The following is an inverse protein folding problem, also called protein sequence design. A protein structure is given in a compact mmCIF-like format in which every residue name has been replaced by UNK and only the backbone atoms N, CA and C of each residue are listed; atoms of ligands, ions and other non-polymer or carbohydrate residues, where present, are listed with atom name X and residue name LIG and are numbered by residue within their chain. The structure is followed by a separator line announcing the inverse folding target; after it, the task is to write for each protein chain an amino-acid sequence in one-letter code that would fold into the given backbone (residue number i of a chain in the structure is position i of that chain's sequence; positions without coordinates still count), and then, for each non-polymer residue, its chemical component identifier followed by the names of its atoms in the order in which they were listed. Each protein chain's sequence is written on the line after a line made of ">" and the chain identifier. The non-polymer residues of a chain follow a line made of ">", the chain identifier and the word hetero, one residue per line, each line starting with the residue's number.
data_IF_487952292024
#
_entry.id   IF_487952292024
#
_cell.length_a   1.000
_cell.length_b   1.000
_cell.length_c   1.000
_cell.angle_alpha   90.00
_cell.angle_beta   90.00
_cell.angle_gamma   90.00
#
_symmetry.space_group_name_H-M   'P 1'
#
loop_
_entity.id
_entity.type
_entity.pdbx_description
1 polymer ?
#
# COMPACT_ATOMS: atom_id res chain seq x y z
N UNK A 1 -67.35 -33.47 -11.53
CA UNK A 1 -66.59 -34.11 -10.98
C UNK A 1 -65.00 -32.97 -11.24
N UNK A 2 -64.58 -32.16 -10.66
CA UNK A 2 -63.89 -30.96 -10.33
C UNK A 2 -62.54 -31.22 -11.82
N UNK A 3 -62.65 -30.01 -12.45
CA UNK A 3 -61.31 -29.39 -13.19
C UNK A 3 -60.51 -29.10 -11.82
N UNK A 4 -58.99 -29.13 -11.26
CA UNK A 4 -58.12 -28.04 -10.60
C UNK A 4 -56.80 -27.80 -11.83
N UNK A 5 -56.98 -26.45 -12.08
CA UNK A 5 -55.85 -26.06 -12.68
C UNK A 5 -55.09 -25.55 -11.61
N UNK A 6 -54.22 -25.96 -11.49
CA UNK A 6 -52.81 -25.77 -11.00
C UNK A 6 -51.70 -24.50 -11.60
N UNK A 7 -52.45 -23.43 -11.04
CA UNK A 7 -51.64 -22.04 -11.55
C UNK A 7 -49.97 -22.40 -11.02
N UNK A 8 -49.09 -22.26 -12.10
CA UNK A 8 -47.86 -22.23 -12.23
C UNK A 8 -47.99 -20.73 -12.03
N UNK A 9 -47.95 -20.46 -10.49
CA UNK A 9 -47.11 -19.25 -10.30
C UNK A 9 -45.70 -18.86 -10.58
N UNK A 10 -45.10 -18.75 -11.88
CA UNK A 10 -43.85 -18.04 -12.07
C UNK A 10 -43.57 -16.44 -10.99
N UNK A 11 -42.69 -17.86 -9.93
CA UNK A 11 -41.81 -16.27 -8.55
C UNK A 11 -40.93 -15.75 -10.08
N UNK A 12 -41.39 -14.63 -10.38
CA UNK A 12 -40.30 -13.14 -10.83
C UNK A 12 -40.09 -13.05 -9.24
N UNK A 13 -38.84 -13.72 -9.00
CA UNK A 13 -37.72 -13.15 -8.12
C UNK A 13 -36.34 -12.93 -8.82
N UNK A 14 -36.34 -12.46 -10.06
CA UNK A 14 -35.12 -12.31 -10.46
C UNK A 14 -35.18 -10.45 -10.64
N UNK A 15 -34.59 -10.49 -8.73
CA UNK A 15 -34.40 -9.02 -8.65
C UNK A 15 -32.58 -9.36 -9.07
N UNK A 16 -32.24 -8.49 -9.78
CA UNK A 16 -31.18 -8.37 -10.54
C UNK A 16 -29.88 -8.42 -8.46
N UNK A 17 -29.19 -9.58 -9.19
CA UNK A 17 -28.32 -10.47 -8.74
C UNK A 17 -26.67 -9.60 -9.61
N UNK A 18 -26.88 -8.31 -9.30
CA UNK A 18 -25.65 -7.60 -9.63
C UNK A 18 -24.70 -8.19 -9.25
N UNK A 19 -23.77 -8.86 -10.04
CA UNK A 19 -22.54 -9.94 -9.85
C UNK A 19 -21.38 -8.91 -9.59
N UNK A 20 -21.25 -9.49 -8.31
CA UNK A 20 -20.17 -8.56 -7.36
C UNK A 20 -18.70 -9.14 -7.49
N UNK A 21 -17.80 -7.96 -7.84
CA UNK A 21 -16.39 -8.65 -8.25
C UNK A 21 -15.89 -8.49 -6.58
N UNK A 22 -15.63 -9.99 -6.17
CA UNK A 22 -14.67 -10.11 -4.86
C UNK A 22 -13.16 -10.41 -5.61
N UNK A 23 -12.24 -10.14 -4.72
CA UNK A 23 -10.80 -10.36 -5.12
C UNK A 23 -10.05 -10.55 -3.61
N UNK A 24 -8.92 -11.23 -3.85
CA UNK A 24 -7.69 -11.35 -2.63
C UNK A 24 -6.38 -10.85 -3.03
N UNK A 25 -6.09 -9.94 -2.29
CA UNK A 25 -4.70 -9.15 -2.24
C UNK A 25 -3.61 -9.87 -0.87
N UNK A 26 -2.36 -10.44 -1.73
CA UNK A 26 -1.35 -10.93 -0.68
C UNK A 26 -0.49 -9.84 -0.69
N UNK A 27 0.03 -8.97 0.08
CA UNK A 27 1.14 -8.61 0.71
C UNK A 27 2.22 -9.16 1.43
N UNK A 28 3.46 -9.50 0.88
CA UNK A 28 4.76 -10.95 1.76
C UNK A 28 6.15 -10.07 1.27
N UNK A 29 6.76 -9.70 2.28
CA UNK A 29 8.43 -9.66 2.06
C UNK A 29 8.82 -11.07 2.06
N UNK A 30 9.38 -11.32 1.08
CA UNK A 30 9.84 -12.96 0.88
C UNK A 30 11.15 -13.38 1.42
N UNK A 31 11.98 -11.79 1.92
CA UNK A 31 13.66 -12.11 2.46
C UNK A 31 14.37 -12.36 1.19
N UNK A 32 15.07 -11.73 1.07
CA UNK A 32 16.39 -11.58 -0.38
C UNK A 32 16.97 -12.42 0.12
N UNK A 33 18.30 -13.42 -0.55
CA UNK A 33 18.68 -14.59 -0.09
C UNK A 33 20.04 -13.55 0.30
N UNK A 34 20.18 -12.14 -0.76
CA UNK A 34 21.55 -11.87 -0.87
C UNK A 34 21.27 -10.99 0.76
N UNK A 35 20.58 -10.00 1.06
CA UNK A 35 20.25 -9.60 2.01
C UNK A 35 20.00 -10.20 3.81
N UNK A 36 19.44 -11.70 3.50
CA UNK A 36 19.82 -12.58 4.44
C UNK A 36 20.97 -13.10 4.97
N UNK A 37 21.62 -12.91 4.02
CA UNK A 37 23.08 -13.44 3.93
C UNK A 37 24.08 -12.03 4.34
N UNK A 38 24.10 -11.13 3.95
CA UNK A 38 24.73 -9.72 4.48
C UNK A 38 23.87 -9.22 5.69
N UNK A 39 22.99 -9.96 6.28
CA UNK A 39 22.55 -9.40 7.77
C UNK A 39 22.53 -10.75 8.41
N UNK A 40 23.29 -12.11 8.33
CA UNK A 40 23.44 -13.17 8.62
C UNK A 40 22.85 -12.89 10.82
N UNK A 41 23.77 -11.96 10.95
CA UNK A 41 23.66 -11.54 12.50
C UNK A 41 22.14 -11.38 13.13
N UNK A 42 20.96 -11.49 12.06
CA UNK A 42 19.74 -11.24 12.53
C UNK A 42 19.15 -12.92 12.58
N UNK A 43 19.43 -13.69 11.84
CA UNK A 43 19.24 -14.97 11.51
C UNK A 43 19.63 -16.19 12.44
N UNK A 44 20.77 -15.38 13.14
CA UNK A 44 21.50 -16.54 14.38
C UNK A 44 21.02 -17.83 15.25
N UNK A 45 19.47 -17.18 15.30
CA UNK A 45 18.24 -18.60 15.65
C UNK A 45 18.10 -19.19 15.44
N UNK A 46 18.18 -19.40 13.78
CA UNK A 46 17.68 -20.22 12.87
C UNK A 46 18.73 -20.96 12.75
N UNK A 47 18.13 -22.42 12.32
CA UNK A 47 19.21 -23.30 11.72
C UNK A 47 19.57 -23.47 10.26
N UNK A 48 20.96 -23.23 9.88
CA UNK A 48 21.86 -22.76 8.79
C UNK A 48 21.02 -23.59 7.42
N UNK A 49 20.44 -24.38 7.89
CA UNK A 49 19.72 -25.38 6.31
C UNK A 49 18.98 -24.98 6.08
N UNK A 50 17.99 -24.18 6.91
CA UNK A 50 16.46 -23.94 6.36
C UNK A 50 16.59 -21.97 6.34
N UNK A 51 17.70 -21.06 6.15
CA UNK A 51 18.34 -19.90 5.48
C UNK A 51 18.74 -20.30 3.72
N UNK A 52 18.93 -21.54 3.64
CA UNK A 52 19.36 -21.32 1.98
C UNK A 52 18.07 -21.61 0.96
N UNK A 53 18.42 -20.36 -0.20
CA UNK A 53 17.10 -20.10 -1.06
C UNK A 53 16.59 -21.42 -1.16
N UNK A 54 17.46 -22.74 -1.54
CA UNK A 54 16.64 -24.28 -2.18
C UNK A 54 15.98 -24.96 -1.41
N UNK A 55 15.80 -24.39 0.02
CA UNK A 55 15.00 -24.43 1.32
C UNK A 55 13.88 -23.71 1.35
N UNK A 56 14.29 -22.36 1.43
CA UNK A 56 12.93 -21.29 1.56
C UNK A 56 12.13 -21.43 0.24
N UNK A 57 12.58 -21.33 -1.21
CA UNK A 57 11.66 -21.08 -2.43
C UNK A 57 10.52 -22.24 -2.13
N UNK A 58 11.17 -23.49 -1.90
CA UNK A 58 10.04 -24.33 -2.04
C UNK A 58 8.55 -23.61 -1.42
N UNK A 59 8.94 -23.72 0.17
CA UNK A 59 7.97 -22.70 1.20
C UNK A 59 7.42 -21.57 0.58
N UNK A 60 8.03 -20.66 0.70
CA UNK A 60 7.16 -19.66 -0.20
C UNK A 60 6.47 -19.56 -1.19
N UNK A 61 6.80 -20.65 -2.40
CA UNK A 61 5.89 -21.23 -3.19
C UNK A 61 4.49 -21.69 -2.97
N UNK A 62 4.65 -22.59 -1.96
CA UNK A 62 3.78 -23.17 -1.56
C UNK A 62 2.60 -22.66 -0.78
N UNK A 63 3.57 -21.61 0.45
CA UNK A 63 2.31 -20.65 1.17
C UNK A 63 1.22 -19.58 -0.42
N UNK A 64 2.74 -19.25 -1.09
CA UNK A 64 1.59 -18.54 -2.33
C UNK A 64 0.62 -19.76 -2.86
N UNK A 65 0.63 -21.13 -3.46
CA UNK A 65 0.01 -21.42 -4.11
C UNK A 65 -0.97 -22.17 -3.06
N UNK A 66 -1.21 -21.85 -1.66
CA UNK A 66 -2.52 -22.11 -0.63
C UNK A 66 -3.38 -21.25 -0.33
N UNK A 67 -2.54 -20.14 -0.41
CA UNK A 67 -3.12 -18.97 -0.36
C UNK A 67 -3.89 -18.29 -1.35
N UNK A 68 -3.72 -18.84 -2.68
CA UNK A 68 -3.97 -18.32 -3.70
C UNK A 68 -4.79 -17.03 -4.06
N UNK A 69 -4.13 -16.08 -3.90
CA UNK A 69 -4.37 -14.77 -3.82
C UNK A 69 -4.54 -13.97 -5.54
N UNK A 70 -5.72 -13.61 -5.40
CA UNK A 70 -5.92 -12.93 -7.09
C UNK A 70 -5.00 -11.81 -7.47
N UNK A 71 -4.29 -11.22 -6.42
CA UNK A 71 -3.18 -10.06 -6.61
C UNK A 71 -2.10 -10.54 -5.58
N UNK A 72 -0.89 -10.36 -6.02
CA UNK A 72 0.31 -10.96 -4.69
C UNK A 72 1.10 -9.47 -4.79
N UNK A 73 1.24 -8.62 -4.06
CA UNK A 73 2.20 -7.43 -3.75
C UNK A 73 3.83 -8.26 -3.12
N UNK A 74 4.82 -8.22 -3.65
CA UNK A 74 5.91 -8.61 -2.91
C UNK A 74 6.97 -7.70 -2.92
N UNK A 75 7.75 -7.98 -2.09
CA UNK A 75 9.05 -7.16 -1.41
C UNK A 75 10.28 -8.11 -1.45
N UNK A 76 11.43 -7.30 -1.09
CA UNK A 76 12.69 -8.12 -1.37
C UNK A 76 12.92 -9.31 -2.52
N UNK A 77 12.40 -9.27 -3.38
CA UNK A 77 12.63 -10.23 -4.41
C UNK A 77 13.62 -9.91 -5.41
N UNK A 78 14.43 -11.02 -4.84
CA UNK A 78 16.11 -11.14 -5.72
C UNK A 78 15.99 -10.85 -7.33
N UNK A 79 16.49 -10.67 -8.10
CA UNK A 79 16.32 -10.40 -9.38
C UNK A 79 16.76 -11.63 -9.81
N UNK A 80 17.98 -12.47 -9.99
CA UNK A 80 18.22 -13.47 -10.41
C UNK A 80 17.70 -14.47 -10.11
N UNK A 81 16.70 -14.22 -8.61
CA UNK A 81 15.88 -15.38 -8.53
C UNK A 81 14.47 -15.33 -8.90
N UNK A 82 14.52 -14.33 -9.35
CA UNK A 82 13.03 -13.12 -9.71
C UNK A 82 12.76 -14.60 -11.34
N UNK A 83 14.01 -14.21 -12.22
CA UNK A 83 14.18 -14.68 -13.28
C UNK A 83 14.25 -15.73 -13.64
N UNK A 84 14.73 -16.72 -12.81
CA UNK A 84 15.00 -18.44 -13.11
C UNK A 84 13.79 -18.86 -12.48
N UNK A 85 13.33 -18.86 -11.35
CA UNK A 85 12.88 -19.53 -10.67
C UNK A 85 11.39 -18.83 -10.10
N UNK A 86 11.16 -17.44 -9.79
CA UNK A 86 9.92 -17.38 -9.21
C UNK A 86 9.12 -16.90 -10.04
N UNK A 87 9.31 -15.83 -10.94
CA UNK A 87 8.39 -15.62 -12.10
C UNK A 87 7.63 -16.77 -13.53
N UNK A 88 8.63 -17.78 -13.36
CA UNK A 88 7.95 -18.79 -14.24
C UNK A 88 6.84 -19.89 -13.28
N UNK A 89 7.78 -19.82 -11.86
CA UNK A 89 7.01 -20.30 -10.98
C UNK A 89 5.38 -19.55 -10.98
N UNK A 90 5.14 -18.40 -10.37
CA UNK A 90 3.91 -17.87 -10.72
C UNK A 90 3.40 -17.81 -12.11
N UNK A 91 4.21 -17.72 -13.42
CA UNK A 91 3.29 -17.79 -14.60
C UNK A 91 2.44 -18.91 -14.88
N UNK A 92 3.30 -19.76 -13.97
CA UNK A 92 2.40 -21.31 -14.17
C UNK A 92 1.44 -21.65 -13.30
N UNK A 93 1.54 -20.85 -12.42
CA UNK A 93 0.20 -20.52 -11.44
C UNK A 93 -0.97 -19.74 -11.94
N UNK A 94 -0.82 -18.94 -13.15
CA UNK A 94 -2.19 -18.42 -13.80
C UNK A 94 -1.51 -16.92 -13.46
N UNK A 95 -0.60 -16.37 -12.93
CA UNK A 95 -0.10 -14.61 -12.81
C UNK A 95 0.62 -14.15 -13.80
N UNK A 96 0.36 -13.36 -14.39
CA UNK A 96 1.14 -11.61 -14.88
C UNK A 96 1.69 -11.61 -14.20
N UNK A 97 2.92 -11.10 -14.14
CA UNK A 97 4.11 -10.41 -13.27
C UNK A 97 4.47 -9.18 -13.57
N UNK A 98 4.60 -8.10 -12.91
CA UNK A 98 5.64 -7.11 -13.38
C UNK A 98 6.21 -6.63 -12.02
N UNK A 99 7.83 -6.45 -12.20
CA UNK A 99 8.73 -6.16 -11.22
C UNK A 99 9.67 -5.04 -11.69
N UNK A 100 9.68 -4.25 -10.06
CA UNK A 100 11.02 -3.52 -10.32
C UNK A 100 11.96 -3.22 -9.45
N UNK A 101 12.84 -3.69 -9.74
CA UNK A 101 14.24 -3.68 -8.78
C UNK A 101 14.57 -2.41 -8.09
N UNK A 102 15.06 -2.23 -7.25
CA UNK A 102 15.69 -1.42 -6.75
C UNK A 102 16.81 -0.75 -7.43
N UNK A 103 17.09 0.35 -7.30
CA UNK A 103 18.70 1.33 -8.20
C UNK A 103 19.45 0.80 -7.72
N UNK A 104 20.74 1.21 -8.40
CA UNK A 104 21.89 1.16 -7.52
C UNK A 104 22.51 -0.04 -7.77
N UNK A 105 23.27 -0.91 -6.58
CA UNK A 105 23.83 -1.69 -6.23
C UNK A 105 22.87 -3.11 -5.36
N UNK A 106 21.55 -2.98 -5.68
CA UNK A 106 20.62 -3.20 -4.58
C UNK A 106 20.44 -4.54 -5.53
N UNK A 107 20.08 -5.67 -5.01
CA UNK A 107 19.91 -7.11 -5.60
C UNK A 107 18.22 -7.66 -5.83
N UNK A 108 17.70 -6.97 -4.91
CA UNK A 108 15.94 -6.91 -4.32
C UNK A 108 15.25 -5.74 -5.28
N UNK A 109 13.88 -5.85 -5.30
CA UNK A 109 12.91 -5.04 -5.97
C UNK A 109 11.85 -5.85 -5.21
N UNK A 110 10.59 -5.16 -5.83
CA UNK A 110 9.17 -5.09 -5.46
C UNK A 110 8.36 -5.73 -6.95
N UNK A 111 7.56 -6.68 -6.75
CA UNK A 111 6.90 -7.54 -7.50
C UNK A 111 5.51 -6.95 -7.45
N UNK A 112 4.59 -6.97 -8.48
CA UNK A 112 3.01 -6.56 -8.30
C UNK A 112 2.32 -8.34 -9.56
N UNK A 113 2.08 -9.13 -9.12
CA UNK A 113 1.50 -10.53 -10.01
C UNK A 113 0.31 -10.76 -9.34
N UNK A 114 -0.62 -10.53 -10.80
CA UNK A 114 -2.37 -10.69 -11.08
C UNK A 114 -2.73 -12.37 -11.04
N UNK A 115 -3.93 -12.68 -11.39
CA UNK A 115 -4.55 -13.58 -11.85
C UNK A 115 -4.90 -13.15 -13.35
N UNK A 116 -4.68 -13.97 -14.24
CA UNK A 116 -4.76 -13.11 -15.63
C UNK A 116 -5.97 -13.43 -16.14
N UNK A 117 -6.88 -14.20 -15.38
CA UNK A 117 -8.13 -14.72 -15.53
C UNK A 117 -9.36 -13.55 -14.59
N UNK A 118 -8.65 -12.81 -13.47
CA UNK A 118 -9.88 -12.20 -13.22
C UNK A 118 -9.19 -10.38 -13.38
N UNK A 119 -8.13 -10.26 -13.82
CA UNK A 119 -7.56 -9.11 -14.44
C UNK A 119 -6.87 -8.94 -15.95
N UNK A 120 -6.97 -7.53 -16.06
CA UNK A 120 -5.94 -7.12 -17.66
C UNK A 120 -5.24 -6.46 -16.88
N UNK A 121 -3.76 -5.91 -17.40
CA UNK A 121 -2.76 -4.71 -17.24
C UNK A 121 -3.24 -3.67 -17.88
N UNK A 122 -3.48 -2.28 -17.80
CA UNK A 122 -4.04 -1.12 -18.10
C UNK A 122 -2.81 -0.52 -18.31
N UNK A 123 -1.62 -0.45 -17.38
CA UNK A 123 -0.73 0.30 -16.90
C UNK A 123 0.43 -0.17 -15.75
N UNK A 124 1.47 0.04 -15.98
CA UNK A 124 2.80 -0.46 -15.25
C UNK A 124 3.61 0.73 -14.88
N UNK A 125 3.72 1.30 -13.92
CA UNK A 125 4.39 2.70 -13.31
C UNK A 125 5.45 2.00 -12.39
N UNK A 126 6.74 2.15 -12.21
CA UNK A 126 7.77 1.84 -11.37
C UNK A 126 7.79 3.53 -11.51
N UNK A 127 8.10 3.17 -9.58
CA UNK A 127 8.58 4.68 -8.73
C UNK A 127 10.30 4.48 -8.55
N UNK A 128 10.88 5.12 -8.95
CA UNK A 128 12.23 5.03 -8.32
C UNK A 128 12.54 6.25 -7.12
N UNK A 129 12.81 6.30 -5.77
CA UNK A 129 12.90 7.13 -5.46
C UNK A 129 14.57 7.45 -5.11
N UNK A 130 15.32 7.27 -5.53
CA UNK A 130 16.41 7.68 -5.45
C UNK A 130 16.41 9.10 -6.77
N UNK A 131 16.77 9.94 -6.48
CA UNK A 131 16.88 11.72 -7.28
C UNK A 131 18.82 12.04 -7.13
N UNK A 132 19.37 11.84 -8.12
CA UNK A 132 20.77 12.05 -7.90
C UNK A 132 21.20 14.13 -8.08
N UNK A 133 19.52 14.47 -8.15
CA UNK A 133 19.89 16.47 -8.07
C UNK A 133 19.47 16.68 -7.24
N UNK A 134 18.79 15.44 -5.97
CA UNK A 134 18.39 15.85 -4.72
C UNK A 134 18.75 15.09 -3.56
N UNK A 135 20.19 15.61 -2.59
CA UNK A 135 20.92 15.06 -1.70
C UNK A 135 19.52 14.10 -0.55
N UNK A 136 18.28 14.64 -0.55
CA UNK A 136 18.08 14.25 0.24
C UNK A 136 17.73 12.73 -0.04
N UNK A 137 17.67 12.30 -0.79
CA UNK A 137 16.89 11.55 -1.68
C UNK A 137 18.28 10.52 -2.53
N UNK A 138 18.73 10.03 -1.66
CA UNK A 138 19.84 9.17 -1.70
C UNK A 138 20.10 7.83 -1.25
N UNK A 139 18.52 7.16 -1.77
CA UNK A 139 18.34 5.96 -1.38
C UNK A 139 17.77 5.29 -2.62
N UNK A 140 18.10 4.05 -2.54
CA UNK A 140 17.93 3.10 -3.63
C UNK A 140 16.40 2.44 -3.82
N UNK A 141 15.74 2.50 -2.65
CA UNK A 141 14.18 2.05 -3.00
C UNK A 141 13.20 2.16 -3.51
N UNK A 142 12.19 1.99 -3.93
CA UNK A 142 11.15 1.45 -5.19
C UNK A 142 10.14 1.81 -4.59
N UNK A 143 9.11 2.12 -5.48
CA UNK A 143 7.86 1.39 -5.70
C UNK A 143 7.26 1.23 -7.20
N UNK A 144 6.16 0.39 -7.11
CA UNK A 144 5.38 0.24 -8.36
C UNK A 144 3.71 -0.01 -8.34
N UNK A 145 3.67 1.05 -9.18
CA UNK A 145 1.93 1.36 -9.36
C UNK A 145 1.13 0.64 -10.77
N UNK A 146 0.32 0.31 -10.67
CA UNK A 146 -0.30 -1.10 -11.65
C UNK A 146 -2.03 -0.21 -11.44
N UNK A 147 -2.63 -0.52 -12.80
CA UNK A 147 -3.88 0.06 -12.82
C UNK A 147 -4.17 -1.15 -13.21
N UNK A 148 -4.85 -2.05 -13.09
CA UNK A 148 -5.53 -3.17 -13.45
C UNK A 148 -7.11 -3.08 -13.86
N UNK A 149 -7.59 -3.75 -15.09
CA UNK A 149 -9.19 -3.84 -15.47
C UNK A 149 -9.60 -4.61 -14.77
N UNK A 150 -10.53 -5.04 -14.11
CA UNK A 150 -11.26 -6.32 -13.72
C UNK A 150 -12.02 -7.23 -14.68
N UNK A 151 -11.61 -8.14 -15.02
CA UNK A 151 -12.23 -8.87 -16.11
C UNK A 151 -13.78 -9.81 -15.12
N UNK A 152 -14.50 -9.10 -15.61
CA UNK A 152 -15.97 -9.17 -15.21
C UNK A 152 -17.26 -9.12 -16.53
N UNK A 153 -18.23 -9.52 -16.16
CA UNK A 153 -19.39 -9.70 -17.14
C UNK A 153 -20.32 -8.34 -17.43
N UNK A 154 -20.38 -7.73 -16.22
CA UNK A 154 -21.32 -6.17 -16.16
C UNK A 154 -20.21 -4.94 -16.53
N UNK A 155 -20.99 -3.80 -16.78
CA UNK A 155 -20.82 -2.76 -17.70
C UNK A 155 -19.96 -1.98 -17.03
N UNK A 156 -18.33 -1.57 -17.76
CA UNK A 156 -17.47 -0.49 -17.56
C UNK A 156 -17.10 -0.09 -16.08
N UNK A 157 -16.91 -1.46 -15.31
CA UNK A 157 -16.14 -1.80 -13.84
C UNK A 157 -14.91 -0.38 -14.06
N UNK A 158 -14.95 0.52 -12.65
CA UNK A 158 -13.78 0.95 -12.34
C UNK A 158 -12.95 0.31 -12.70
N UNK A 159 -11.56 0.66 -12.64
CA UNK A 159 -10.14 0.09 -12.62
C UNK A 159 -9.92 0.32 -11.53
N UNK A 160 -8.79 -0.92 -11.11
CA UNK A 160 -8.36 -0.98 -9.91
C UNK A 160 -6.72 0.17 -9.47
N UNK A 161 -6.71 0.68 -8.33
CA UNK A 161 -4.87 0.98 -8.49
C UNK A 161 -4.29 0.22 -7.43
N UNK A 162 -3.26 -0.86 -8.10
CA UNK A 162 -2.26 -1.71 -7.16
C UNK A 162 -1.03 -0.93 -6.65
N UNK A 163 -0.72 -0.09 -5.55
CA UNK A 163 0.56 -0.14 -5.38
C UNK A 163 1.01 -0.94 -4.53
N UNK A 164 2.53 -0.96 -4.80
CA UNK A 164 3.37 -2.01 -3.62
C UNK A 164 4.69 -0.87 -3.69
N UNK A 165 5.45 -1.28 -2.57
CA UNK A 165 6.40 -0.18 -2.11
C UNK A 165 7.15 -1.22 -1.01
N UNK A 166 8.50 -1.26 -0.66
CA UNK A 166 10.10 -1.42 0.61
C UNK A 166 10.32 -0.31 0.70
N UNK A 167 9.60 0.62 1.75
CA UNK A 167 10.07 2.09 2.51
C UNK A 167 11.91 1.89 2.53
N UNK A 168 12.31 2.82 3.12
CA UNK A 168 13.90 2.54 3.43
C UNK A 168 13.91 2.27 4.76
N UNK A 169 14.17 1.22 5.44
CA UNK A 169 14.82 0.79 6.82
C UNK A 169 15.05 1.77 7.70
N UNK A 170 16.27 2.30 7.55
CA UNK A 170 16.69 3.58 8.70
C UNK A 170 16.00 4.15 9.60
N UNK A 171 15.98 3.85 10.70
CA UNK A 171 14.93 4.72 11.93
C UNK A 171 15.20 5.80 11.92
N UNK A 172 16.34 5.97 11.60
CA UNK A 172 16.61 7.51 11.97
C UNK A 172 16.49 8.41 10.55
N UNK A 173 15.90 8.43 9.31
CA UNK A 173 15.68 8.49 8.45
C UNK A 173 14.50 9.22 7.66
N UNK A 174 13.72 9.51 8.88
CA UNK A 174 12.18 9.90 8.38
C UNK A 174 11.43 10.95 7.84
N UNK A 175 13.00 11.82 7.09
CA UNK A 175 12.38 12.99 6.59
C UNK A 175 12.77 11.83 4.74
N UNK A 176 13.35 10.69 4.67
CA UNK A 176 13.35 10.19 3.81
C UNK A 176 12.25 9.30 4.00
N UNK A 177 11.90 8.59 4.32
CA UNK A 177 10.31 8.13 4.30
C UNK A 177 9.14 8.48 4.20
N UNK A 178 9.12 9.98 4.59
CA UNK A 178 7.76 10.83 4.09
C UNK A 178 7.76 11.31 2.56
N UNK A 179 9.52 11.34 2.63
CA UNK A 179 9.42 11.72 0.84
C UNK A 179 9.21 10.87 -0.52
N UNK A 180 9.86 9.27 -0.06
CA UNK A 180 9.42 8.20 -0.75
C UNK A 180 8.27 8.14 -0.46
N UNK A 181 6.90 8.26 0.44
CA UNK A 181 6.16 8.14 0.28
C UNK A 181 5.60 9.14 -0.54
N UNK A 182 5.62 10.55 -0.31
CA UNK A 182 5.02 11.42 -1.07
C UNK A 182 4.93 10.95 -2.82
N UNK A 183 6.28 10.57 -2.98
CA UNK A 183 6.42 9.97 -4.45
C UNK A 183 5.55 9.01 -4.66
N UNK A 184 5.31 8.23 -3.14
CA UNK A 184 4.42 7.04 -4.22
C UNK A 184 2.63 7.57 -4.67
N UNK A 185 2.50 8.56 -3.46
CA UNK A 185 1.42 8.69 -3.40
C UNK A 185 0.85 10.31 -4.58
N UNK A 186 2.11 10.52 -4.94
CA UNK A 186 2.00 11.62 -6.26
C UNK A 186 1.71 10.63 -7.39
N UNK A 187 2.71 9.56 -7.53
CA UNK A 187 1.86 8.13 -8.96
C UNK A 187 0.82 7.69 -9.17
N UNK A 188 0.55 6.96 -7.40
CA UNK A 188 -0.71 7.03 -7.47
C UNK A 188 -1.97 8.44 -7.87
N UNK A 189 -2.11 9.55 -7.08
CA UNK A 189 -2.79 10.16 -7.54
C UNK A 189 -2.83 10.45 -9.13
N UNK A 190 -1.42 10.38 -9.73
CA UNK A 190 -1.71 10.62 -11.31
C UNK A 190 -2.59 9.43 -12.04
N UNK A 191 -2.06 8.39 -11.62
CA UNK A 191 -2.56 7.15 -12.50
C UNK A 191 -3.89 6.72 -11.85
N UNK A 192 -3.98 6.77 -10.78
CA UNK A 192 -5.62 6.57 -10.12
C UNK A 192 -6.60 7.86 -10.51
N UNK A 193 -6.25 8.95 -10.70
CA UNK A 193 -7.24 9.73 -11.61
C UNK A 193 -8.05 9.48 -12.53
N UNK A 194 -9.45 9.12 -12.73
CA UNK A 194 -10.25 9.21 -13.42
C UNK A 194 -10.60 10.58 -14.43
N UNK A 195 -11.28 10.62 -15.81
CA UNK A 195 -11.88 11.80 -16.38
C UNK A 195 -12.78 12.63 -15.69
N UNK A 196 -13.31 12.22 -14.86
CA UNK A 196 -14.74 12.73 -14.04
C UNK A 196 -13.81 13.43 -12.74
N UNK A 197 -12.54 13.35 -12.35
CA UNK A 197 -11.68 13.86 -11.03
C UNK A 197 -11.81 13.34 -10.26
N UNK A 198 -12.32 11.71 -10.31
CA UNK A 198 -12.47 11.00 -8.88
C UNK A 198 -11.58 10.02 -9.41
N UNK A 199 -11.14 9.43 -7.94
CA UNK A 199 -9.66 8.37 -7.99
C UNK A 199 -10.62 6.91 -8.55
N UNK A 200 -10.20 5.60 -9.24
CA UNK A 200 -10.61 4.48 -9.16
C UNK A 200 -10.01 3.82 -7.88
N UNK A 201 -10.59 2.99 -7.27
CA UNK A 201 -10.32 2.10 -5.95
C UNK A 201 -8.79 1.56 -5.69
N UNK A 202 -8.78 1.88 -4.64
CA UNK A 202 -6.78 2.11 -4.50
C UNK A 202 -6.29 0.77 -3.57
N UNK A 203 -6.27 -0.30 -3.70
CA UNK A 203 -4.99 -1.27 -2.74
C UNK A 203 -3.38 -0.93 -2.91
N UNK A 204 -2.99 -0.16 -1.46
CA UNK A 204 -1.92 0.40 -1.23
C UNK A 204 -0.98 -0.66 -0.44
N UNK A 205 -0.16 -1.48 -0.84
CA UNK A 205 0.71 -2.97 -0.32
C UNK A 205 2.02 -2.36 -0.16
N UNK A 206 2.77 -2.81 0.93
CA UNK A 206 3.96 -3.30 1.18
C UNK A 206 4.78 -3.21 2.40
N UNK A 207 5.99 -2.78 2.49
CA UNK A 207 6.83 -2.86 3.87
C UNK A 207 6.78 -1.30 3.79
N UNK A 208 6.38 -0.93 4.91
CA UNK A 208 6.78 0.55 5.29
C UNK A 208 7.75 0.61 6.17
N UNK A 209 8.45 0.06 7.13
CA UNK A 209 9.38 -0.07 7.76
C UNK A 209 8.75 0.74 9.14
N UNK A 210 7.35 1.09 9.25
CA UNK A 210 6.75 1.92 10.14
C UNK A 210 5.89 1.55 10.88
N UNK A 211 5.87 1.53 12.02
CA UNK A 211 4.66 0.68 13.54
C UNK A 211 3.62 1.46 13.16
N UNK A 212 2.65 0.78 13.43
CA UNK A 212 1.28 1.19 13.37
C UNK A 212 0.92 2.55 14.53
N UNK A 213 0.00 3.40 14.54
CA UNK A 213 -0.05 4.64 15.05
C UNK A 213 1.80 5.75 15.22
N UNK A 214 2.40 5.32 14.45
CA UNK A 214 3.44 6.35 13.84
C UNK A 214 2.85 7.73 13.23
N UNK A 215 3.54 8.22 13.19
CA UNK A 215 3.05 9.73 12.62
C UNK A 215 2.95 9.13 11.06
N UNK A 216 3.78 8.68 10.40
CA UNK A 216 3.70 8.17 9.09
C UNK A 216 2.77 7.26 8.88
N UNK A 217 2.01 6.08 9.64
CA UNK A 217 1.03 5.37 9.81
C UNK A 217 -0.34 6.37 9.63
N UNK A 218 -0.24 7.27 10.69
CA UNK A 218 -1.48 8.23 11.07
C UNK A 218 -1.47 9.17 9.67
N UNK A 219 -0.04 9.57 8.87
CA UNK A 219 -0.42 10.08 7.79
C UNK A 219 -1.40 9.93 6.41
N UNK A 220 -0.71 8.43 6.47
CA UNK A 220 -1.73 7.34 5.47
C UNK A 220 -2.76 7.37 5.35
N UNK A 221 -3.78 7.19 7.07
CA UNK A 221 -5.15 7.05 7.44
C UNK A 221 -5.47 8.78 7.47
N UNK A 222 -5.19 9.31 7.99
CA UNK A 222 -5.78 10.49 8.24
C UNK A 222 -5.85 11.52 7.30
N UNK A 223 -5.56 11.18 6.48
CA UNK A 223 -4.59 12.12 5.07
C UNK A 223 -4.08 13.57 5.49
N UNK A 224 -3.39 13.39 6.41
CA UNK A 224 -2.63 14.51 7.03
C UNK A 224 -1.89 14.40 7.55
N UNK A 225 -0.90 15.13 8.14
CA UNK A 225 0.13 15.30 9.02
C UNK A 225 0.96 16.59 9.56
N UNK A 226 0.51 16.78 10.66
CA UNK A 226 1.39 18.33 11.02
C UNK A 226 2.50 18.17 11.65
N UNK A 227 3.72 18.78 10.89
CA UNK A 227 4.90 17.86 11.24
C UNK A 227 5.78 18.80 11.88
N UNK A 228 5.42 20.03 12.59
CA UNK A 228 6.06 21.15 13.13
C UNK A 228 6.69 20.23 14.16
N UNK A 229 8.11 20.80 15.06
CA UNK A 229 8.47 19.99 15.60
C UNK A 229 9.03 19.06 15.64
N UNK A 230 8.63 17.75 14.83
CA UNK A 230 8.31 16.23 14.67
C UNK A 230 9.77 15.80 14.49
N UNK A 231 10.61 15.23 15.39
CA UNK A 231 11.92 14.72 15.21
C UNK A 231 12.09 13.61 13.60
N UNK A 232 13.12 13.93 13.29
CA UNK A 232 13.22 12.94 11.74
C UNK A 232 13.08 11.45 12.69
N UNK A 233 13.42 11.00 13.60
CA UNK A 233 13.45 9.28 13.84
C UNK A 233 12.27 9.33 14.68
N UNK A 234 11.43 10.17 15.25
CA UNK A 234 9.94 9.43 15.38
C UNK A 234 8.98 9.39 14.41
N UNK A 235 9.28 9.77 13.04
CA UNK A 235 8.19 9.69 12.15
C UNK A 235 7.91 7.82 12.06
N UNK A 236 8.75 7.03 12.23
CA UNK A 236 8.09 5.83 11.89
C UNK A 236 8.35 5.10 12.90
N UNK A 237 8.05 5.62 14.26
CA UNK A 237 7.97 5.19 15.63
C UNK A 237 9.69 3.55 15.64
N UNK A 238 10.45 3.25 14.94
CA UNK A 238 11.07 2.08 14.97
C UNK A 238 12.54 3.02 16.23
N UNK A 239 12.56 4.10 16.31
CA UNK A 239 13.40 4.86 17.05
C UNK A 239 13.28 5.20 18.35
N UNK A 240 13.16 4.18 19.30
CA UNK A 240 12.85 4.44 20.58
C UNK A 240 13.53 5.66 21.36
N UNK A 241 15.19 5.99 21.18
CA UNK A 241 16.11 6.93 21.86
C UNK A 241 14.82 8.29 21.95
N UNK A 242 15.72 9.52 22.84
CA UNK A 242 14.76 10.59 22.74
C UNK A 242 16.06 11.33 22.73
N UNK A 243 17.47 11.04 22.47
CA UNK A 243 18.55 12.02 22.44
C UNK A 243 18.95 12.68 21.16
N UNK A 244 19.01 14.29 21.03
CA UNK A 244 20.14 15.01 19.87
C UNK A 244 19.19 15.06 18.63
N UNK A 245 17.65 14.55 18.83
CA UNK A 245 17.36 14.43 17.05
C UNK A 245 17.17 15.80 16.25
N UNK A 246 17.43 15.60 15.07
CA UNK A 246 17.27 17.18 14.12
C UNK A 246 15.44 17.01 13.54
N UNK A 247 15.01 18.11 13.85
CA UNK A 247 13.67 17.92 13.50
C UNK A 247 13.33 18.31 11.77
N UNK A 248 12.03 17.99 11.30
CA UNK A 248 12.04 17.82 9.73
C UNK A 248 12.29 19.33 9.48
N UNK A 249 12.91 19.48 8.45
CA UNK A 249 12.23 20.59 7.66
C UNK A 249 11.89 21.34 7.26
N UNK A 250 10.97 22.20 6.94
CA UNK A 250 9.72 22.93 6.39
C UNK A 250 10.31 23.72 5.26
N UNK A 251 9.71 23.47 3.88
CA UNK A 251 9.26 21.99 3.61
C UNK A 251 10.45 20.64 3.51
N UNK A 252 9.43 19.32 3.63
CA UNK A 252 10.33 18.16 4.60
C UNK A 252 11.80 18.01 3.36
N UNK A 253 11.10 18.50 2.06
CA UNK A 253 11.84 18.17 0.43
C UNK A 253 12.09 19.71 -0.38
N UNK A 254 12.83 19.28 -1.19
CA UNK A 254 12.76 20.86 -1.70
C UNK A 254 12.11 20.79 -3.41
N UNK A 255 11.79 22.19 -3.62
CA UNK A 255 10.86 22.39 -4.79
C UNK A 255 11.33 21.56 -5.70
N UNK A 256 12.06 21.54 -5.96
CA UNK A 256 13.37 21.10 -7.74
C UNK A 256 12.52 19.47 -7.32
N UNK A 257 11.79 19.10 -6.31
CA UNK A 257 11.37 17.75 -6.61
C UNK A 257 9.94 17.63 -7.36
N UNK A 258 9.57 18.73 -6.99
CA UNK A 258 8.35 18.69 -7.91
C UNK A 258 7.40 17.88 -7.94
N UNK A 259 7.11 17.96 -6.10
CA UNK A 259 5.85 17.42 -5.65
C UNK A 259 5.84 18.34 -4.70
N UNK A 260 4.60 18.34 -4.60
CA UNK A 260 3.29 19.66 -3.39
C UNK A 260 3.33 19.10 -2.30
N UNK A 261 3.16 19.69 -1.53
CA UNK A 261 2.30 19.29 0.12
C UNK A 261 1.12 18.22 -0.20
N UNK A 262 0.55 18.57 -0.81
CA UNK A 262 -0.52 17.68 -1.15
C UNK A 262 -0.23 16.12 -1.37
N UNK A 263 1.05 16.00 -1.61
CA UNK A 263 1.73 14.47 -2.28
C UNK A 263 0.97 14.44 -3.62
N UNK A 264 1.17 15.52 -4.88
CA UNK A 264 0.69 15.58 -6.13
C UNK A 264 2.05 16.20 -6.97
N UNK A 265 2.10 15.34 -8.00
CA UNK A 265 2.93 15.93 -8.87
C UNK A 265 2.43 17.87 -9.40
N UNK A 266 3.33 18.81 -8.81
CA UNK A 266 3.04 20.37 -8.92
C UNK A 266 2.47 20.59 -10.28
N UNK A 267 2.93 19.77 -11.38
CA UNK A 267 2.36 20.41 -12.16
C UNK A 267 0.40 20.35 -12.70
N UNK A 268 0.45 19.05 -11.76
CA UNK A 268 -0.98 18.20 -11.93
C UNK A 268 -1.97 19.08 -10.91
N UNK A 269 -1.25 19.21 -9.72
CA UNK A 269 -1.96 20.59 -8.61
C UNK A 269 -1.97 21.77 -10.00
N UNK A 270 -1.45 22.52 -9.87
CA UNK A 270 -1.59 23.68 -10.89
C UNK A 270 -2.27 23.42 -12.19
N UNK A 271 -2.75 22.77 -12.75
CA UNK A 271 -3.75 22.58 -13.61
C UNK A 271 -5.18 22.08 -12.79
N UNK A 272 -5.45 21.23 -11.85
CA UNK A 272 -6.42 21.20 -11.35
C UNK A 272 -7.01 22.92 -10.36
N UNK A 273 -5.98 23.68 -9.94
CA UNK A 273 -6.36 24.91 -9.81
C UNK A 273 -6.79 25.88 -10.59
N UNK A 274 -6.24 25.76 -11.78
CA UNK A 274 -7.29 26.45 -12.98
C UNK A 274 -7.40 25.91 -13.43
N UNK A 275 -8.57 24.78 -13.63
CA UNK A 275 -9.44 24.21 -13.40
C UNK A 275 -10.91 24.78 -12.69
N UNK A 276 -10.41 24.77 -11.76
CA UNK A 276 -11.32 25.18 -10.51
C UNK A 276 -11.42 26.28 -10.31
N UNK A 277 -10.66 27.26 -10.63
CA UNK A 277 -10.54 28.99 -10.98
C UNK A 277 -11.33 28.91 -12.05
N UNK A 278 -11.53 28.25 -13.06
CA UNK A 278 -12.34 28.67 -14.42
C UNK A 278 -13.93 28.29 -14.51
N UNK A 279 -14.36 27.11 -13.31
CA UNK A 279 -15.64 26.65 -12.66
C UNK A 279 -16.17 28.15 -11.47
N UNK A 280 -15.40 28.25 -10.88
CA UNK A 280 -16.01 29.13 -10.06
C UNK A 280 -15.99 31.17 -10.83
N UNK A 281 -15.29 31.04 -11.76
CA UNK A 281 -15.62 31.99 -12.78
C UNK A 281 -16.87 31.96 -13.49
N UNK A 282 -17.16 31.10 -13.59
CA UNK A 282 -18.81 30.50 -14.21
C UNK A 282 -19.77 30.92 -13.67
N UNK A 283 -19.70 30.77 -12.17
CA UNK A 283 -20.78 30.80 -11.11
C UNK A 283 -21.11 32.08 -10.63
N UNK A 284 -19.67 32.70 -10.69
CA UNK A 284 -19.74 34.27 -9.65
C UNK A 284 -19.89 35.41 -10.54
N UNK A 285 -21.47 35.97 -10.33
CA UNK A 285 -21.74 37.53 -10.62
C UNK A 285 -21.50 38.33 -9.51
N UNK A 286 -19.96 39.12 -9.58
CA UNK A 286 -19.73 40.77 -8.48
C UNK A 286 -20.63 40.30 -7.71
N UNK A 287 -19.77 40.22 -6.29
CA UNK A 287 -19.30 41.59 -5.37
C UNK A 287 -18.28 40.86 -4.47
N UNK A 288 -16.52 41.00 -4.03
CA UNK A 288 -16.34 41.23 -2.98
C UNK A 288 -14.88 41.65 -3.30
N UNK A 289 -14.62 42.58 -2.93
CA UNK A 289 -13.61 43.66 -2.78
C UNK A 289 -12.39 42.78 -2.25
N UNK A 290 -11.22 43.22 -2.88
CA UNK A 290 -9.91 42.91 -2.59
C UNK A 290 -9.68 43.24 -1.11
N UNK A 291 -9.56 42.37 -0.12
CA UNK A 291 -8.36 42.31 0.92
C UNK A 291 -6.53 41.86 0.17
N UNK A 292 -6.25 42.87 0.32
CA UNK A 292 -4.25 42.88 0.13
C UNK A 292 -3.85 41.68 1.08
N UNK A 293 -4.02 41.15 0.95
CA UNK A 293 -2.64 40.51 1.09
C UNK A 293 -1.43 40.41 2.44
N UNK A 294 -1.84 40.48 3.27
CA UNK A 294 -1.14 39.90 4.20
C UNK A 294 -1.20 39.02 5.20
N UNK A 295 -1.48 37.71 4.19
CA UNK A 295 -1.11 36.45 4.87
C UNK A 295 0.29 36.12 5.16
N UNK A 296 0.60 36.61 6.24
CA UNK A 296 1.99 35.76 6.68
C UNK A 296 2.45 34.35 5.89
N UNK A 297 3.50 34.67 4.77
CA UNK A 297 3.43 33.26 4.57
C UNK A 297 4.13 32.29 5.45
N UNK A 298 3.50 31.68 6.16
CA UNK A 298 3.49 30.73 7.05
C UNK A 298 4.09 29.30 6.19
N UNK A 299 5.11 29.04 6.72
CA UNK A 299 5.94 27.70 6.70
C UNK A 299 4.33 26.48 5.99
N UNK A 300 4.36 25.50 5.38
CA UNK A 300 3.32 24.67 5.13
C UNK A 300 4.07 23.62 6.12
N UNK A 301 3.10 23.90 7.20
CA UNK A 301 3.62 22.91 8.23
C UNK A 301 3.02 21.80 8.45
N UNK A 302 2.09 21.14 6.91
CA UNK A 302 1.48 19.93 7.00
C UNK A 302 1.28 19.28 5.54
N UNK A 303 1.15 18.01 5.81
CA UNK A 303 1.42 17.16 5.13
C UNK A 303 0.10 16.65 4.29
N UNK A 304 -0.79 16.77 3.50
CA UNK A 304 -1.81 16.13 2.81
C UNK A 304 -1.80 15.14 1.74
N UNK A 305 -2.65 14.03 1.61
CA UNK A 305 -2.60 13.63 0.79
C UNK A 305 -4.47 13.55 0.22
N UNK A 306 -5.11 13.11 -0.33
CA UNK A 306 -6.69 12.73 -0.83
C UNK A 306 -7.57 11.67 -0.49
N UNK A 307 -6.58 10.52 -0.67
CA UNK A 307 -6.86 9.27 -0.18
C UNK A 307 -7.54 8.96 1.05
N UNK A 308 -8.79 8.81 1.26
CA UNK A 308 -9.57 8.13 2.49
C UNK A 308 -9.24 6.39 2.64
N UNK A 309 -8.13 5.74 3.55
CA UNK A 309 -7.25 4.94 3.59
C UNK A 309 -8.00 4.21 5.23
N UNK A 310 -7.93 3.03 4.83
CA UNK A 310 -8.27 2.41 5.74
C UNK A 310 -7.33 1.18 5.57
N UNK A 311 -6.97 0.74 7.29
CA UNK A 311 -5.81 -0.79 6.87
C UNK A 311 -6.73 -1.63 7.26
N UNK A 312 -6.33 -3.01 6.36
CA UNK A 312 -6.89 -4.19 6.30
C UNK A 312 -6.93 -4.80 7.91
N UNK A 313 -5.71 -4.37 8.31
CA UNK A 313 -6.09 -5.15 9.38
C UNK A 313 -5.60 -4.22 11.20
N UNK A 314 -5.98 -4.21 12.14
CA UNK A 314 -6.37 -3.65 13.16
C UNK A 314 -5.09 -3.40 14.51
N UNK A 315 -4.26 -4.04 13.88
CA UNK A 315 -2.72 -4.17 14.83
C UNK A 315 -2.86 -4.63 15.99
N UNK A 316 -3.72 -5.33 16.79
CA UNK A 316 -4.03 -5.74 18.05
C UNK A 316 -5.26 -7.24 18.01
N UNK A 317 -4.84 -7.94 18.34
CA UNK A 317 -6.01 -8.65 18.41
C UNK A 317 -6.99 -8.79 19.70
N UNK A 318 -7.91 -9.14 18.52
CA UNK A 318 -9.65 -8.30 19.20
C UNK A 318 -9.76 -8.69 20.58
N UNK A 319 -9.27 -10.44 21.74
CA UNK A 319 -9.58 -10.57 22.06
C UNK A 319 -8.87 -10.38 23.41
N UNK A 320 -7.50 -9.89 22.75
CA UNK A 320 -6.32 -9.52 24.30
C UNK A 320 -6.09 -8.60 23.96
N UNK A 321 -6.42 -7.91 22.95
CA UNK A 321 -5.74 -6.52 23.10
C UNK A 321 -4.01 -6.47 22.73
N UNK A 322 -3.42 -7.83 22.53
CA UNK A 322 -1.86 -7.47 22.24
C UNK A 322 -1.84 -7.17 21.25
N UNK A 323 -0.16 -6.89 20.62
CA UNK A 323 -0.56 -6.24 19.15
C UNK A 323 -0.03 -7.59 17.89
N UNK A 324 -0.67 -7.24 16.94
CA UNK A 324 0.09 -7.74 15.70
C UNK A 324 1.36 -7.98 15.43
N UNK A 325 2.06 -8.73 15.42
CA UNK A 325 3.37 -8.38 14.17
C UNK A 325 3.54 -9.44 13.29
N UNK A 326 4.37 -8.59 12.24
CA UNK A 326 4.25 -9.16 10.70
C UNK A 326 5.76 -9.43 10.62
N UNK A 327 6.82 -9.24 11.40
CA UNK A 327 8.18 -9.93 10.90
C UNK A 327 8.58 -10.16 12.54
N UNK A 328 9.33 -10.92 12.61
CA UNK A 328 10.25 -11.29 14.14
C UNK A 328 11.41 -11.57 13.36
N UNK A 329 12.43 -11.97 14.15
CA UNK A 329 13.64 -12.22 14.05
C UNK A 329 14.95 -11.26 15.16
N UNK A 330 16.07 -11.95 14.96
CA UNK A 330 16.71 -11.23 16.52
C UNK A 330 16.92 -10.66 17.14
N UNK A 331 16.28 -9.31 16.68
CA UNK A 331 16.69 -7.83 16.91
C UNK A 331 15.42 -7.21 17.32
N UNK A 332 13.76 -7.96 16.99
CA UNK A 332 12.92 -7.74 17.47
C UNK A 332 11.44 -7.87 16.84
N UNK A 333 9.93 -8.21 17.04
CA UNK A 333 9.11 -8.39 16.21
C UNK A 333 8.15 -7.65 16.42
N UNK A 334 7.75 -6.70 15.59
CA UNK A 334 6.66 -5.79 15.33
C UNK A 334 6.05 -5.43 13.93
N UNK A 335 4.95 -5.08 13.48
CA UNK A 335 4.40 -4.61 13.00
C UNK A 335 5.11 -3.89 11.47
N UNK A 336 5.29 -3.34 10.85
CA UNK A 336 5.27 -2.61 9.15
C UNK A 336 4.84 -3.62 8.27
N UNK A 337 4.29 -4.13 8.02
CA UNK A 337 3.94 -4.31 6.52
C UNK A 337 2.31 -4.40 6.95
N UNK A 338 1.62 -3.33 5.67
CA UNK A 338 0.27 -3.31 5.75
C UNK A 338 -0.34 -3.46 4.36
N UNK A 339 -1.96 -3.37 4.46
CA UNK A 339 -2.46 -3.60 2.91
C UNK A 339 -3.39 -2.32 3.42
N UNK A 340 -3.04 -1.21 2.85
CA UNK A 340 -4.39 -0.07 2.88
C UNK A 340 -5.35 -0.26 1.36
N UNK A 341 -6.42 0.35 1.48
CA UNK A 341 -7.38 0.04 0.90
C UNK A 341 -8.29 1.44 1.04
N UNK A 342 -8.68 2.07 -0.19
CA UNK A 342 -9.91 3.24 -0.44
C UNK A 342 -11.47 2.34 0.17
N UNK A 343 -11.30 2.33 1.26
CA UNK A 343 -12.97 2.11 2.11
C UNK A 343 -13.93 2.60 1.55
N UNK A 344 -15.21 1.83 1.04
CA UNK A 344 -16.53 2.26 1.48
C UNK A 344 -16.96 2.23 2.14
N UNK A 345 -17.85 3.27 2.01
CA UNK A 345 -18.87 4.12 3.22
C UNK A 345 -19.08 3.78 4.56
N UNK A 346 -19.30 2.47 4.63
CA UNK A 346 -20.19 1.46 5.48
C UNK A 346 -19.02 0.92 6.47
N UNK A 347 -17.40 1.00 6.16
CA UNK A 347 -16.28 0.68 6.62
C UNK A 347 -15.96 1.94 7.47
N UNK A 348 -16.49 3.21 7.51
CA UNK A 348 -15.75 4.14 8.04
C UNK A 348 -16.34 4.41 9.21
N UNK A 349 -16.18 4.39 10.36
CA UNK A 349 -17.03 5.07 11.58
C UNK A 349 -17.01 6.57 11.20
N UNK A 350 -18.29 6.76 11.05
CA UNK A 350 -19.06 8.27 11.04
C UNK A 350 -18.04 9.39 10.88
N UNK A 351 -17.94 9.69 9.57
CA UNK A 351 -17.36 11.08 9.91
C UNK A 351 -18.75 11.85 8.62
N UNK A 352 -18.72 13.01 8.36
CA UNK A 352 -19.73 13.70 8.01
C UNK A 352 -19.54 14.02 6.62
N UNK A 353 -20.48 13.69 5.65
CA UNK A 353 -20.85 14.71 4.19
C UNK A 353 -19.78 14.86 3.24
N UNK A 354 -18.68 14.06 3.48
CA UNK A 354 -17.82 14.35 2.28
C UNK A 354 -17.84 13.87 0.87
N UNK A 355 -17.55 15.38 0.03
CA UNK A 355 -17.83 14.37 -1.40
C UNK A 355 -17.23 13.17 -2.09
N UNK A 356 -17.61 12.37 -2.89
CA UNK A 356 -17.21 11.22 -3.21
C UNK A 356 -15.63 11.27 -4.10
N UNK A 357 -14.97 11.19 -3.01
CA UNK A 357 -13.41 11.29 -3.92
C UNK A 357 -12.83 10.13 -5.00
N UNK A 358 -13.55 8.70 -4.64
CA UNK A 358 -13.40 7.57 -5.39
C UNK A 358 -14.83 7.07 -6.20
N UNK A 359 -14.26 6.90 -7.29
CA UNK A 359 -15.40 5.90 -8.56
C UNK A 359 -15.52 4.50 -7.74
N UNK A 360 -16.35 4.31 -6.49
CA UNK A 360 -16.31 2.93 -5.86
C UNK A 360 -15.41 3.12 -4.65
N UNK A 361 -16.24 2.16 -3.68
CA UNK A 361 -15.28 1.77 -2.29
C UNK A 361 -14.96 0.26 -2.66
N UNK A 362 -13.78 -0.47 -1.39
CA UNK A 362 -13.34 -1.42 -1.21
C UNK A 362 -14.14 -1.76 -0.06
N UNK A 363 -15.02 -2.84 0.08
CA UNK A 363 -15.37 -3.25 1.58
C UNK A 363 -14.57 -4.54 1.54
N UNK A 364 -13.83 -4.59 3.16
CA UNK A 364 -13.12 -5.68 3.30
C UNK A 364 -14.03 -6.86 3.69
N UNK A 365 -14.01 -8.18 3.16
CA UNK A 365 -14.77 -9.03 3.36
C UNK A 365 -14.28 -9.47 4.49
N UNK A 366 -12.87 -10.13 4.66
CA UNK A 366 -11.95 -10.69 5.68
C UNK A 366 -10.24 -10.71 5.56
N UNK A 367 -9.84 -11.03 6.40
CA UNK A 367 -7.96 -11.13 6.41
C UNK A 367 -7.76 -12.40 7.41
N UNK A 368 -6.69 -12.66 6.84
CA UNK A 368 -5.48 -13.80 7.32
C UNK A 368 -5.14 -12.97 8.55
N UNK A 369 -5.96 -13.75 9.80
CA UNK A 369 -5.61 -13.19 10.97
C UNK A 369 -3.38 -13.12 11.09
N UNK A 370 -3.12 -12.22 11.82
CA UNK A 370 -1.71 -12.41 12.45
C UNK A 370 -1.73 -12.63 13.74
N UNK A 371 -0.50 -13.12 14.23
CA UNK A 371 -0.06 -14.08 15.58
C UNK A 371 0.83 -12.59 16.19
N UNK A 372 0.80 -13.26 17.28
CA UNK A 372 1.92 -12.31 18.77
C UNK A 372 3.16 -12.52 18.46
N UNK A 373 4.45 -11.53 18.98
CA UNK A 373 5.28 -12.02 18.89
C UNK A 373 5.73 -13.17 20.05
N UNK A 374 4.78 -13.77 20.96
CA UNK A 374 4.93 -14.78 21.52
C UNK A 374 5.11 -16.28 21.01
N UNK A 375 3.60 -16.15 20.40
CA UNK A 375 3.41 -17.47 19.45
C UNK A 375 4.59 -17.33 18.19
N UNK A 376 5.29 -16.60 17.91
CA UNK A 376 6.33 -16.62 16.93
C UNK A 376 7.50 -17.06 17.59
N UNK A 377 7.98 -16.65 18.93
CA UNK A 377 9.05 -17.25 19.45
C UNK A 377 8.77 -18.82 20.27
N UNK A 378 7.43 -18.87 20.37
CA UNK A 378 7.44 -20.49 20.35
C UNK A 378 7.84 -21.49 19.35
N UNK A 379 7.56 -21.33 18.40
CA UNK A 379 8.02 -21.62 16.95
C UNK A 379 10.06 -21.37 16.64
N UNK A 380 10.39 -20.58 17.50
CA UNK A 380 11.77 -20.42 17.26
C UNK A 380 11.99 -19.24 16.45
N UNK A 381 11.06 -17.89 16.40
CA UNK A 381 11.10 -17.16 15.68
C UNK A 381 11.00 -17.14 13.97
N UNK A 382 11.13 -15.86 13.50
CA UNK A 382 11.30 -16.27 12.18
C UNK A 382 12.67 -16.38 11.36
N UNK A 383 13.57 -16.51 10.08
CA UNK A 383 12.51 -17.94 9.25
C UNK A 383 12.48 -18.97 10.12
N UNK A 384 12.17 -20.11 10.08
CA UNK A 384 12.24 -20.98 10.55
C UNK A 384 11.29 -22.50 9.37
N UNK A 385 11.25 -23.81 9.94
CA UNK A 385 11.21 -24.64 8.94
C UNK A 385 9.70 -24.82 8.59
N UNK A 386 8.90 -23.80 8.88
CA UNK A 386 7.73 -23.69 8.28
C UNK A 386 7.36 -22.72 7.53
N UNK A 387 7.93 -21.74 7.96
CA UNK A 387 7.82 -20.28 7.81
C UNK A 387 9.21 -19.35 6.83
N UNK A 388 9.41 -19.38 5.55
CA UNK A 388 10.62 -19.45 4.87
C UNK A 388 11.00 -18.17 4.45
N UNK A 389 10.26 -16.73 5.16
CA UNK A 389 10.57 -15.22 5.27
C UNK A 389 10.66 -15.60 7.00
N UNK A 390 11.38 -13.91 7.26
CA UNK A 390 11.41 -13.25 8.47
C UNK A 390 9.88 -12.38 8.38
N UNK A 391 9.34 -12.19 7.47
CA UNK A 391 7.84 -11.78 7.54
C UNK A 391 6.76 -12.32 7.43
N UNK A 392 5.31 -12.56 7.91
CA UNK A 392 4.45 -13.48 7.85
C UNK A 392 3.36 -12.52 6.36
N UNK A 393 3.12 -13.25 5.37
CA UNK A 393 2.31 -12.90 4.69
C UNK A 393 0.94 -12.12 4.87
N UNK A 394 0.78 -10.97 4.77
CA UNK A 394 -0.77 -10.28 4.55
C UNK A 394 -1.68 -11.47 3.99
N UNK A 395 -3.25 -11.17 4.11
CA UNK A 395 -3.96 -11.63 3.05
C UNK A 395 -5.35 -10.99 3.25
N UNK A 396 -5.84 -10.13 2.66
CA UNK A 396 -7.04 -9.40 2.60
C UNK A 396 -8.12 -9.75 1.22
N UNK A 397 -9.57 -10.11 1.95
CA UNK A 397 -10.37 -10.15 1.03
C UNK A 397 -11.47 -9.15 0.52
N UNK A 398 -11.31 -8.57 -0.30
CA UNK A 398 -12.23 -7.46 -0.74
C UNK A 398 -13.49 -7.81 -1.80
N UNK A 399 -14.39 -7.19 -1.55
CA UNK A 399 -15.10 -6.78 -2.80
C UNK A 399 -15.40 -5.03 -3.49
N UNK A 400 -15.70 -5.08 -4.59
CA UNK A 400 -15.72 -4.18 -5.37
C UNK A 400 -17.76 -3.51 -5.25
N UNK A 401 -17.47 -2.16 -4.27
CA UNK A 401 -19.06 -1.48 -4.75
C UNK A 401 -19.25 -0.36 -5.49
N UNK A 402 -19.75 -0.35 -6.49
CA UNK A 402 -20.00 0.62 -7.25
C UNK A 402 -21.08 1.85 -6.81
#
# INVERSE_FOLDING_TARGET
>A
MKILEEDKQISQDNKDLQEKFDFTVMSYNILSQDLLEDNSHLYKHCRHQILSWNYRFPNILSDIKQLDADVLCLQEVQEDHYGAEIKPSLEALGYHCEYKMRTGRKPDGCAICFKTSKFSLLSSNPVEFFRRNIPLLDRDNVGLVVLLQPRFHCKATAAICVANTHLLYNPRRGDIKLTQLAMLLAEITNLAIQEDGRFCPLVLCGDFNSVPHSPLYNFLREGKLNYEGLPIGKVSGQEQSHKGKRILSIPIWPQSLGISQDCMYEEQQKQREKEREREETKETTLEASEEIMIVAQRLPTYLHHSFQLSSAYSHYLSDSGVPEVTTCHSRGAVTVDYIFYSAARDDMSQQPEAEHIFDGGLKLLGRLSLVTEKDLWLVNGLPNETSSSDHLPLLAKFRLEE
#
